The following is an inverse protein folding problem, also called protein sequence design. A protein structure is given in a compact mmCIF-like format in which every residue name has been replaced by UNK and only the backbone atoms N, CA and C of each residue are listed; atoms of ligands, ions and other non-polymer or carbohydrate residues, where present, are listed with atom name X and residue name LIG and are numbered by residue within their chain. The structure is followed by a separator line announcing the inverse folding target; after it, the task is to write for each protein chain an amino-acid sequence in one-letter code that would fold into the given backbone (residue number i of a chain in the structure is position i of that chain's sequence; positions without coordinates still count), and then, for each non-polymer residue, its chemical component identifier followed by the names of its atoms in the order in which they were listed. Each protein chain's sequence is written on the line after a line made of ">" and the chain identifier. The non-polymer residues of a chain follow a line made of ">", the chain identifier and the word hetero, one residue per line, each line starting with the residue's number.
data_IF_684870144873
#
_entry.id   IF_684870144873
#
_cell.length_a   1.000
_cell.length_b   1.000
_cell.length_c   1.000
_cell.angle_alpha   90.00
_cell.angle_beta   90.00
_cell.angle_gamma   90.00
#
_symmetry.space_group_name_H-M   'P 1'
#
loop_
_entity.id
_entity.type
_entity.pdbx_description
1 polymer ?
#
# COMPACT_ATOMS: atom_id res chain seq x y z
N UNK A 1 -80.54 -4.85 -19.07
CA UNK A 1 -79.47 -6.10 -19.33
C UNK A 1 -78.36 -5.58 -20.86
N UNK A 2 -77.20 -5.92 -20.24
CA UNK A 2 -76.15 -5.79 -20.90
C UNK A 2 -75.96 -7.20 -22.09
N UNK A 3 -75.51 -6.54 -23.56
CA UNK A 3 -75.20 -7.13 -24.60
C UNK A 3 -74.90 -6.07 -26.45
N UNK A 4 -73.72 -6.17 -26.64
CA UNK A 4 -72.64 -7.07 -26.51
C UNK A 4 -71.77 -6.40 -27.30
N UNK A 5 -70.26 -6.00 -26.59
CA UNK A 5 -68.82 -5.85 -27.40
C UNK A 5 -68.79 -6.31 -29.00
N UNK A 6 -68.67 -5.72 -29.78
CA UNK A 6 -67.79 -6.36 -30.73
C UNK A 6 -67.03 -5.04 -31.86
N UNK A 7 -65.81 -4.64 -31.19
CA UNK A 7 -64.86 -4.86 -31.65
C UNK A 7 -64.44 -5.79 -33.09
N UNK A 8 -63.12 -4.59 -33.99
CA UNK A 8 -63.20 -5.02 -35.00
C UNK A 8 -63.93 -4.10 -35.92
N UNK A 9 -63.38 -3.37 -36.82
CA UNK A 9 -62.57 -3.20 -38.07
C UNK A 9 -60.65 -2.57 -37.05
N UNK A 10 -59.78 -3.20 -37.88
CA UNK A 10 -59.40 -3.47 -38.80
C UNK A 10 -58.04 -4.09 -38.73
N UNK A 11 -57.85 -5.06 -39.81
CA UNK A 11 -57.01 -5.85 -40.21
C UNK A 11 -55.81 -5.01 -40.71
N UNK A 12 -54.98 -3.89 -40.13
CA UNK A 12 -54.09 -3.44 -40.82
C UNK A 12 -52.83 -2.75 -39.72
N UNK A 13 -52.91 -3.05 -38.16
CA UNK A 13 -51.78 -2.50 -37.46
C UNK A 13 -50.98 -3.22 -37.01
N UNK A 14 -50.73 -4.63 -37.66
CA UNK A 14 -49.70 -5.47 -36.76
C UNK A 14 -48.21 -5.41 -38.17
N UNK A 15 -48.72 -5.18 -39.21
CA UNK A 15 -47.56 -4.80 -40.31
C UNK A 15 -47.06 -3.10 -40.25
N UNK A 16 -47.87 -2.27 -39.56
CA UNK A 16 -47.17 -1.41 -39.78
C UNK A 16 -46.46 -0.98 -38.27
N UNK A 17 -46.43 -1.71 -37.07
CA UNK A 17 -45.28 -1.37 -36.13
C UNK A 17 -44.35 -2.09 -36.19
N UNK A 18 -44.22 -3.22 -37.12
CA UNK A 18 -42.78 -3.46 -36.93
C UNK A 18 -41.97 -2.95 -38.47
N UNK A 19 -42.51 -1.84 -38.83
CA UNK A 19 -42.00 -0.81 -40.03
C UNK A 19 -41.05 0.25 -38.83
N UNK A 20 -41.21 0.08 -37.52
CA UNK A 20 -40.62 0.86 -37.23
C UNK A 20 -39.57 0.58 -36.32
N UNK A 21 -39.16 -0.58 -36.42
CA UNK A 21 -38.20 -0.89 -35.63
C UNK A 21 -37.83 -2.29 -36.91
N UNK A 22 -36.76 -1.51 -37.99
CA UNK A 22 -35.64 -2.12 -38.68
C UNK A 22 -35.05 -3.08 -37.25
N UNK A 23 -34.81 -4.76 -38.10
CA UNK A 23 -34.18 -5.41 -37.38
C UNK A 23 -32.75 -5.06 -37.20
N UNK A 24 -32.79 -5.37 -35.20
CA UNK A 24 -32.02 -4.63 -34.32
C UNK A 24 -30.66 -5.03 -34.94
N UNK A 25 -29.67 -4.02 -35.55
CA UNK A 25 -29.00 -4.30 -36.16
C UNK A 25 -27.61 -5.17 -35.46
N UNK A 26 -27.38 -6.50 -35.56
CA UNK A 26 -26.12 -7.63 -34.65
C UNK A 26 -25.39 -6.71 -34.99
N UNK A 27 -24.70 -5.79 -35.65
CA UNK A 27 -23.56 -5.21 -34.84
C UNK A 27 -23.18 -4.37 -34.10
N UNK A 28 -24.34 -4.17 -33.78
CA UNK A 28 -24.59 -3.34 -32.81
C UNK A 28 -24.19 -4.16 -31.25
N UNK A 29 -24.94 -4.71 -31.03
CA UNK A 29 -24.59 -5.86 -29.88
C UNK A 29 -23.19 -6.91 -30.04
N UNK A 30 -22.98 -7.16 -31.85
CA UNK A 30 -21.68 -7.11 -31.81
C UNK A 30 -20.69 -6.41 -31.17
N UNK A 31 -20.32 -5.09 -31.45
CA UNK A 31 -19.36 -4.07 -31.01
C UNK A 31 -19.76 -3.87 -29.53
N UNK A 32 -20.72 -3.95 -28.84
CA UNK A 32 -20.75 -3.93 -27.47
C UNK A 32 -20.31 -5.24 -26.72
N UNK A 33 -20.06 -6.49 -27.27
CA UNK A 33 -19.41 -7.57 -26.99
C UNK A 33 -17.85 -7.55 -27.26
N UNK A 34 -17.34 -6.47 -28.35
CA UNK A 34 -16.15 -7.04 -28.39
C UNK A 34 -15.77 -5.59 -27.01
N UNK A 35 -16.11 -5.00 -27.24
CA UNK A 35 -16.12 -3.56 -25.99
C UNK A 35 -15.56 -4.15 -24.84
N UNK A 36 -16.74 -5.40 -24.20
CA UNK A 36 -16.98 -5.93 -23.33
C UNK A 36 -16.04 -6.57 -23.02
N UNK A 37 -15.31 -7.15 -23.77
CA UNK A 37 -13.95 -8.26 -23.98
C UNK A 37 -13.10 -7.40 -23.52
N UNK A 38 -12.83 -6.31 -24.26
CA UNK A 38 -11.57 -5.47 -23.82
C UNK A 38 -11.49 -4.73 -22.67
N UNK A 39 -13.19 -4.33 -21.76
CA UNK A 39 -12.52 -3.75 -20.95
C UNK A 39 -12.31 -5.23 -19.63
N UNK A 40 -12.55 -6.62 -19.81
CA UNK A 40 -12.40 -7.27 -19.21
C UNK A 40 -11.10 -7.89 -19.42
N UNK A 41 -10.39 -7.57 -20.57
CA UNK A 41 -8.74 -8.04 -20.25
C UNK A 41 -8.01 -6.84 -19.58
N UNK A 42 -8.47 -5.58 -19.67
CA UNK A 42 -7.90 -4.41 -19.41
C UNK A 42 -8.07 -4.64 -17.74
N UNK A 43 -9.39 -5.18 -17.09
CA UNK A 43 -9.40 -5.35 -15.60
C UNK A 43 -8.51 -6.33 -15.27
N UNK A 44 -8.36 -7.76 -16.13
CA UNK A 44 -7.87 -8.56 -15.42
C UNK A 44 -6.38 -8.07 -15.85
N UNK A 45 -6.06 -7.10 -16.31
CA UNK A 45 -4.54 -6.89 -16.59
C UNK A 45 -4.10 -5.84 -15.28
N UNK A 46 -4.99 -5.09 -15.33
CA UNK A 46 -4.94 -4.21 -13.99
C UNK A 46 -4.92 -5.21 -12.42
N UNK A 47 -5.32 -6.23 -12.73
CA UNK A 47 -5.61 -6.67 -11.47
C UNK A 47 -4.22 -7.29 -11.11
N UNK A 48 -3.23 -7.61 -12.78
CA UNK A 48 -2.35 -8.28 -12.17
C UNK A 48 -1.48 -7.66 -11.75
N UNK A 49 -1.21 -6.54 -12.40
CA UNK A 49 -0.22 -5.32 -12.51
C UNK A 49 -0.05 -4.75 -10.76
N UNK A 50 -1.97 -4.97 -9.70
CA UNK A 50 -1.66 -4.55 -8.30
C UNK A 50 -1.23 -5.68 -7.54
N UNK A 51 -1.71 -6.62 -8.20
CA UNK A 51 -0.59 -7.98 -7.16
C UNK A 51 0.77 -8.19 -7.27
N UNK A 52 1.46 -7.19 -8.91
CA UNK A 52 3.12 -7.33 -9.03
C UNK A 52 3.44 -5.99 -7.20
N UNK A 53 2.23 -4.95 -7.92
CA UNK A 53 2.69 -3.81 -6.77
C UNK A 53 2.81 -4.07 -5.63
N UNK A 54 1.56 -5.07 -5.02
CA UNK A 54 1.93 -5.75 -3.88
C UNK A 54 2.81 -6.55 -3.05
N UNK A 55 3.52 -7.33 -4.38
CA UNK A 55 4.28 -8.27 -4.02
C UNK A 55 5.59 -7.34 -3.96
N UNK A 56 5.82 -6.06 -4.74
CA UNK A 56 7.27 -5.36 -4.95
C UNK A 56 7.14 -4.40 -3.01
N UNK A 57 5.69 -3.98 -2.38
CA UNK A 57 5.89 -3.23 -1.18
C UNK A 57 6.26 -4.09 -0.16
N UNK A 58 5.46 -5.69 -0.19
CA UNK A 58 5.92 -6.24 0.68
C UNK A 58 7.86 -6.53 0.39
N UNK A 59 8.18 -6.77 -0.28
CA UNK A 59 9.36 -7.30 -0.24
C UNK A 59 10.10 -5.64 -0.14
N UNK A 60 9.97 -4.61 -0.67
CA UNK A 60 10.64 -3.49 -0.10
C UNK A 60 10.85 -3.01 1.68
N UNK A 61 9.09 -3.34 2.25
CA UNK A 61 9.23 -3.78 3.32
C UNK A 61 10.11 -4.55 4.12
N UNK A 62 10.40 -5.38 3.79
CA UNK A 62 11.12 -6.61 3.97
C UNK A 62 12.37 -5.72 4.40
N UNK A 63 13.13 -5.64 2.76
CA UNK A 63 14.58 -5.13 2.88
C UNK A 63 14.89 -3.00 4.00
N UNK A 64 13.45 -2.67 4.02
CA UNK A 64 13.81 -1.43 4.87
C UNK A 64 14.20 -2.48 6.49
N UNK A 65 13.64 -3.26 6.57
CA UNK A 65 13.40 -4.06 7.79
C UNK A 65 14.73 -4.09 8.32
N UNK A 66 15.03 -5.04 7.44
CA UNK A 66 17.05 -5.17 7.30
C UNK A 66 17.71 -4.33 7.28
N UNK A 67 17.64 -3.65 6.39
CA UNK A 67 18.62 -2.24 6.40
C UNK A 67 18.55 -1.63 7.65
N UNK A 68 17.22 -1.77 8.54
CA UNK A 68 17.19 -0.56 10.00
C UNK A 68 17.46 -1.62 10.94
N UNK A 69 17.81 -2.86 10.64
CA UNK A 69 18.43 -3.73 11.74
C UNK A 69 20.12 -3.42 12.16
N UNK A 70 20.43 -3.70 10.60
CA UNK A 70 21.91 -3.61 9.98
C UNK A 70 22.56 -2.20 10.22
N UNK A 71 21.61 -1.13 9.89
CA UNK A 71 22.01 0.52 10.38
C UNK A 71 22.37 0.79 12.06
N UNK A 72 20.99 0.06 12.34
CA UNK A 72 20.80 0.18 14.10
C UNK A 72 22.25 -0.53 14.80
N UNK A 73 22.54 -1.64 14.48
CA UNK A 73 23.89 -2.47 14.82
C UNK A 73 24.88 -1.31 14.45
N UNK A 74 25.22 -1.23 13.39
CA UNK A 74 26.38 -0.71 13.03
C UNK A 74 26.74 0.37 13.81
N UNK A 75 25.30 1.71 13.74
CA UNK A 75 25.26 2.82 14.59
C UNK A 75 25.80 2.59 16.02
N UNK A 76 25.42 1.40 16.99
CA UNK A 76 25.58 0.94 18.60
C UNK A 76 26.97 0.93 18.50
N UNK A 77 27.43 -0.28 17.46
CA UNK A 77 29.06 -0.64 17.58
C UNK A 77 30.03 0.48 17.20
N UNK A 78 29.58 1.63 16.38
CA UNK A 78 30.26 2.76 15.74
C UNK A 78 30.25 3.52 17.26
N UNK A 79 28.96 3.68 18.16
CA UNK A 79 29.43 4.66 19.27
C UNK A 79 29.85 4.31 20.06
N UNK A 80 29.93 2.38 20.52
CA UNK A 80 30.82 1.98 21.55
C UNK A 80 32.57 1.87 21.05
N UNK A 81 32.73 1.87 19.76
CA UNK A 81 34.04 2.10 19.25
C UNK A 81 34.57 3.61 19.91
N UNK A 82 33.81 4.29 19.31
CA UNK A 82 34.15 5.93 19.66
C UNK A 82 33.92 6.61 20.75
N UNK A 83 32.71 6.21 21.87
CA UNK A 83 32.84 6.50 23.07
C UNK A 83 32.98 5.49 24.35
N UNK A 84 33.27 6.72 25.25
CA UNK A 84 33.55 5.38 26.98
C UNK A 84 32.12 5.42 27.12
N UNK A 85 32.54 3.76 27.48
CA UNK A 85 31.34 2.87 28.31
C UNK A 85 31.00 3.84 29.84
N UNK A 86 29.59 4.15 29.20
CA UNK A 86 28.85 4.88 30.75
C UNK A 86 29.39 3.73 31.82
N UNK A 87 29.13 4.42 33.06
CA UNK A 87 28.29 3.33 34.28
C UNK A 87 27.16 3.37 34.24
N UNK A 88 26.82 2.06 35.03
CA UNK A 88 25.43 2.16 35.20
C UNK A 88 24.40 2.88 36.23
N UNK A 89 24.86 4.24 35.67
CA UNK A 89 23.90 5.20 36.59
C UNK A 89 22.97 5.76 35.33
N UNK A 90 21.93 6.89 36.09
CA UNK A 90 21.02 7.23 35.03
C UNK A 90 22.28 8.77 34.41
N UNK A 91 23.29 9.12 35.40
CA UNK A 91 23.64 10.34 34.78
C UNK A 91 24.44 10.24 33.69
N UNK A 92 25.37 9.15 33.78
CA UNK A 92 26.30 8.68 32.69
C UNK A 92 26.08 8.05 31.46
N UNK A 93 24.72 7.35 31.51
CA UNK A 93 23.95 7.20 30.80
C UNK A 93 23.10 8.20 29.54
N UNK A 94 22.68 8.79 30.59
CA UNK A 94 22.33 10.33 29.66
C UNK A 94 23.57 10.89 28.89
N UNK A 95 24.65 11.25 29.51
CA UNK A 95 25.33 12.22 28.31
C UNK A 95 25.75 11.13 27.75
N UNK A 96 26.39 10.22 27.39
CA UNK A 96 26.66 9.05 26.24
C UNK A 96 25.39 9.15 25.49
N UNK A 97 23.99 9.43 25.48
CA UNK A 97 23.31 9.83 24.86
C UNK A 97 23.31 10.97 24.29
N UNK A 98 23.47 11.58 24.65
CA UNK A 98 23.27 13.03 24.21
C UNK A 98 24.70 13.17 23.47
N UNK A 99 25.44 12.65 23.96
CA UNK A 99 27.36 12.38 23.03
C UNK A 99 26.98 11.79 21.67
N UNK A 100 26.27 10.75 22.04
CA UNK A 100 26.10 10.27 20.76
C UNK A 100 24.90 10.56 19.56
N UNK A 101 24.04 11.23 20.02
CA UNK A 101 23.08 11.67 19.63
C UNK A 101 23.71 13.18 18.92
N UNK A 102 24.63 13.81 19.48
CA UNK A 102 25.45 14.61 18.73
C UNK A 102 25.91 14.70 17.21
N UNK A 103 27.13 13.73 17.86
CA UNK A 103 27.59 12.78 16.97
C UNK A 103 26.75 12.04 15.61
N UNK A 104 26.28 11.23 15.71
CA UNK A 104 25.04 11.13 14.67
C UNK A 104 24.18 11.53 13.90
N UNK A 105 24.14 13.23 14.43
CA UNK A 105 23.16 14.02 13.52
C UNK A 105 24.88 14.70 12.68
N UNK A 106 26.14 14.72 13.11
CA UNK A 106 27.26 14.99 11.92
C UNK A 106 27.52 13.97 10.56
N UNK A 107 27.44 12.46 10.75
CA UNK A 107 27.30 11.72 9.83
C UNK A 107 25.76 11.10 9.01
N UNK A 108 24.71 11.36 9.88
CA UNK A 108 22.91 10.94 9.45
C UNK A 108 22.27 12.67 9.23
N UNK A 109 22.69 13.10 8.93
CA UNK A 109 21.56 14.43 9.22
C UNK A 109 20.08 14.11 8.87
N UNK A 110 19.15 14.34 10.04
CA UNK A 110 17.67 14.24 9.51
C UNK A 110 17.17 12.63 9.88
N UNK A 111 18.46 11.86 10.30
CA UNK A 111 17.84 10.49 10.67
C UNK A 111 16.84 10.52 11.69
N UNK A 112 16.41 11.46 12.56
CA UNK A 112 15.30 11.40 13.50
C UNK A 112 13.88 11.57 12.97
N UNK A 113 13.71 12.28 11.62
CA UNK A 113 12.82 12.16 10.29
C UNK A 113 12.37 10.46 10.95
N UNK A 114 12.86 9.85 10.46
CA UNK A 114 12.63 8.27 10.69
C UNK A 114 12.72 7.51 12.23
N UNK A 115 11.17 7.87 12.62
CA UNK A 115 10.81 7.24 13.81
C UNK A 115 11.21 5.55 13.87
N UNK A 116 10.77 4.70 13.32
CA UNK A 116 11.25 3.89 13.31
C UNK A 116 12.56 3.28 13.85
N UNK A 117 13.50 4.01 12.84
CA UNK A 117 15.12 3.44 12.30
C UNK A 117 15.67 4.23 13.66
N UNK A 118 15.14 5.25 13.97
CA UNK A 118 15.64 6.12 15.68
C UNK A 118 15.13 5.22 17.29
N UNK A 119 14.31 4.60 16.99
CA UNK A 119 13.47 3.70 18.10
C UNK A 119 14.73 2.39 18.10
N UNK A 120 14.60 1.89 16.73
CA UNK A 120 15.22 0.72 16.58
C UNK A 120 16.97 0.92 16.73
N UNK A 121 17.42 1.96 16.46
CA UNK A 121 18.84 2.76 17.45
C UNK A 121 19.11 2.50 18.59
N UNK A 122 18.06 2.31 19.15
CA UNK A 122 18.31 3.00 20.89
C UNK A 122 17.75 1.38 21.47
N UNK A 123 17.08 0.39 21.21
CA UNK A 123 16.39 -0.54 21.18
C UNK A 123 17.47 -0.99 21.41
N UNK A 124 18.54 -1.61 20.56
CA UNK A 124 19.57 -2.60 20.37
C UNK A 124 20.91 -1.93 21.07
N UNK A 125 20.82 -0.80 21.96
CA UNK A 125 22.44 -0.37 22.33
C UNK A 125 22.06 -0.93 23.49
N UNK A 126 23.13 -1.79 23.97
CA UNK A 126 23.21 -2.34 25.10
C UNK A 126 23.92 -1.31 26.50
N UNK A 127 24.29 -0.42 25.87
CA UNK A 127 24.97 0.52 26.74
C UNK A 127 23.71 1.35 27.74
N UNK A 128 22.94 1.97 26.86
CA UNK A 128 21.68 2.61 27.12
C UNK A 128 20.98 1.97 28.33
N UNK A 129 20.99 0.49 28.63
CA UNK A 129 20.14 -0.65 29.74
C UNK A 129 21.24 -0.12 31.08
N UNK A 130 20.04 0.32 32.03
CA UNK A 130 20.14 0.45 33.66
C UNK A 130 19.62 -0.56 33.99
N UNK A 131 20.17 -2.07 34.39
CA UNK A 131 19.66 -3.31 34.92
C UNK A 131 19.37 -2.59 36.46
N UNK A 132 18.13 -2.63 36.65
CA UNK A 132 17.83 -2.53 38.36
C UNK A 132 17.29 -4.05 38.48
N UNK A 133 18.63 -4.19 39.27
CA UNK A 133 18.54 -5.57 40.12
C UNK A 133 17.31 -5.32 40.87
N UNK A 134 16.45 -5.98 40.42
CA UNK A 134 15.20 -6.39 41.42
C UNK A 134 15.21 -7.32 42.78
#
# INVERSE_FOLDING_TARGET
>A
MLEGLSIFPNEQTEEQEQARYGPNEDWQVEDDKDFLRTIETLIRQQYEDYKAAMHEMARLESLREELSETLARNVSHWAHFRLRKPAKNSQDVSLYLAAKQTLLRTIMPGYGTFRSLSAKIKSIDTWERIVVDS
#
